data_IF_665790718201
#
_entry.id   IF_665790718201
#
_cell.length_a   1.000
_cell.length_b   1.000
_cell.length_c   1.000
_cell.angle_alpha   90.00
_cell.angle_beta   90.00
_cell.angle_gamma   90.00
#
_symmetry.space_group_name_H-M   'P 1'
#
loop_
_entity.id
_entity.type
_entity.pdbx_description
1 polymer ?
#
# COMPACT_ATOMS: atom_id res chain seq x y z
N UNK A 1 -0.18 4.43 30.69
CA UNK A 1 -1.12 2.63 30.36
C UNK A 1 -1.30 2.36 28.57
N UNK A 2 -2.01 3.07 28.23
CA UNK A 2 -2.68 3.49 26.97
C UNK A 2 -1.42 2.91 26.00
N UNK A 3 -0.20 4.11 25.78
CA UNK A 3 0.80 3.72 24.89
C UNK A 3 1.73 2.57 25.14
N UNK A 4 1.55 1.89 26.74
CA UNK A 4 2.60 0.72 26.24
C UNK A 4 1.63 -0.49 25.96
N UNK A 5 0.39 -0.21 25.99
CA UNK A 5 -0.77 -1.12 25.34
C UNK A 5 -0.43 -1.19 23.71
N UNK A 6 -0.72 -0.04 22.98
CA UNK A 6 -0.04 -0.18 21.96
C UNK A 6 0.74 -0.64 21.26
N UNK A 7 2.27 -0.08 22.04
CA UNK A 7 3.55 -0.66 21.74
C UNK A 7 3.51 -1.91 21.58
N UNK A 8 3.25 -2.84 22.71
CA UNK A 8 2.97 -4.12 22.32
C UNK A 8 2.14 -4.74 21.67
N UNK A 9 1.03 -3.88 21.41
CA UNK A 9 0.01 -4.67 20.36
C UNK A 9 1.01 -4.36 19.19
N UNK A 10 1.68 -3.56 18.98
CA UNK A 10 1.93 -3.17 17.62
C UNK A 10 3.36 -4.39 17.50
N UNK A 11 4.04 -4.77 18.87
CA UNK A 11 5.22 -5.87 18.39
C UNK A 11 5.30 -6.90 18.79
N UNK A 12 3.90 -7.31 18.91
CA UNK A 12 3.15 -9.12 18.44
C UNK A 12 2.22 -9.00 17.74
N UNK A 13 1.32 -8.70 17.55
CA UNK A 13 0.08 -8.42 16.52
C UNK A 13 0.07 -7.61 15.10
N UNK A 14 0.93 -6.94 15.04
CA UNK A 14 1.10 -5.86 13.53
C UNK A 14 2.30 -6.69 13.19
N UNK A 15 2.55 -7.05 11.93
CA UNK A 15 3.53 -7.30 11.61
C UNK A 15 3.14 -6.68 9.72
N UNK A 16 4.36 -6.01 9.78
CA UNK A 16 4.84 -5.15 8.13
C UNK A 16 4.50 -6.09 6.83
N UNK A 17 3.15 -6.14 6.51
CA UNK A 17 3.37 -7.19 5.54
C UNK A 17 4.10 -7.06 4.37
N UNK A 18 4.75 -6.08 3.78
CA UNK A 18 5.49 -5.40 2.67
C UNK A 18 6.87 -5.47 3.03
N UNK A 19 6.99 -6.35 4.43
CA UNK A 19 8.37 -7.18 4.33
C UNK A 19 8.50 -8.50 4.63
N UNK A 20 9.26 -9.31 4.87
CA UNK A 20 9.24 -11.31 4.89
C UNK A 20 8.63 -10.88 6.90
N UNK A 21 7.87 -12.21 6.86
CA UNK A 21 7.05 -12.17 8.32
C UNK A 21 8.63 -13.05 9.27
N UNK A 22 9.02 -11.40 9.78
CA UNK A 22 9.89 -11.55 10.44
C UNK A 22 10.09 -10.74 12.12
N UNK A 23 10.08 -10.97 12.60
CA UNK A 23 9.83 -10.24 14.35
C UNK A 23 11.08 -9.31 14.04
N UNK A 24 12.17 -9.79 13.12
CA UNK A 24 13.02 -8.83 12.96
C UNK A 24 12.59 -7.05 12.01
N UNK A 25 11.37 -7.62 12.07
CA UNK A 25 11.16 -6.36 10.73
C UNK A 25 10.63 -4.91 12.01
N UNK A 26 9.35 -5.60 12.46
CA UNK A 26 8.80 -4.91 13.69
C UNK A 26 9.43 -4.70 14.73
N UNK A 27 11.04 -5.26 14.94
CA UNK A 27 11.81 -4.82 15.84
C UNK A 27 12.81 -3.81 15.62
N UNK A 28 12.97 -3.15 13.80
CA UNK A 28 14.13 -2.78 13.69
C UNK A 28 13.21 -1.10 13.68
N UNK A 29 12.05 -1.33 13.50
CA UNK A 29 10.78 -0.15 13.52
C UNK A 29 10.79 0.10 14.75
N UNK A 30 10.93 -0.60 15.59
CA UNK A 30 10.87 0.18 17.11
C UNK A 30 12.11 0.61 17.37
N UNK A 31 13.14 0.23 17.15
CA UNK A 31 14.61 0.78 17.38
C UNK A 31 14.63 1.87 16.40
N UNK A 32 14.13 2.24 15.47
CA UNK A 32 14.32 3.33 14.30
C UNK A 32 13.21 4.45 15.10
N UNK A 33 11.87 4.19 16.03
CA UNK A 33 10.97 4.75 16.09
C UNK A 33 11.38 5.47 17.13
N UNK A 34 12.21 4.52 18.42
CA UNK A 34 12.94 5.37 19.89
C UNK A 34 13.92 6.37 19.67
N UNK A 35 14.07 6.69 18.52
CA UNK A 35 14.83 8.00 18.04
C UNK A 35 14.29 9.04 17.25
N UNK A 36 12.89 8.38 16.91
CA UNK A 36 12.01 9.54 15.85
C UNK A 36 10.38 9.57 16.98
N UNK A 37 9.93 10.77 17.38
CA UNK A 37 8.65 10.90 17.75
C UNK A 37 7.76 10.69 16.68
N UNK A 38 7.48 11.29 15.44
CA UNK A 38 6.78 10.91 14.75
C UNK A 38 6.35 9.53 14.01
N UNK A 39 7.60 9.22 14.00
CA UNK A 39 7.61 7.48 13.87
C UNK A 39 6.87 6.78 15.22
N UNK A 40 7.29 6.96 16.01
CA UNK A 40 6.84 6.13 17.65
C UNK A 40 5.25 6.24 17.50
N UNK A 41 4.81 7.76 16.73
CA UNK A 41 3.60 8.18 17.18
C UNK A 41 2.53 7.44 16.14
N UNK A 42 3.09 7.31 14.67
CA UNK A 42 2.45 6.66 14.01
C UNK A 42 2.42 4.98 13.82
N UNK A 43 3.56 4.20 14.53
CA UNK A 43 3.20 3.06 15.30
C UNK A 43 1.99 2.91 15.98
N UNK A 44 2.13 3.74 16.83
CA UNK A 44 1.06 3.56 17.49
C UNK A 44 -0.52 4.05 17.24
N UNK A 45 -0.81 4.94 16.28
CA UNK A 45 -1.88 5.16 15.33
C UNK A 45 -1.98 3.80 14.78
N UNK A 46 -1.28 3.32 14.04
CA UNK A 46 -1.47 2.04 13.28
C UNK A 46 -2.05 0.61 14.48
N UNK A 47 -1.28 1.33 15.62
CA UNK A 47 -2.06 -0.34 16.45
C UNK A 47 -2.83 0.34 16.92
N UNK A 48 -3.88 1.24 17.13
CA UNK A 48 -5.19 1.59 17.34
C UNK A 48 -6.06 1.29 16.78
N UNK A 49 -5.56 1.63 15.48
CA UNK A 49 -6.51 1.44 14.13
C UNK A 49 -6.81 -0.51 14.28
N UNK A 50 -5.95 -0.89 14.17
CA UNK A 50 -5.64 -2.50 14.17
C UNK A 50 -7.05 -2.72 15.86
N UNK A 51 -6.71 -2.64 16.90
CA UNK A 51 -7.81 -2.95 18.20
C UNK A 51 -8.93 -2.17 18.10
N UNK A 52 -9.03 -1.18 16.60
CA UNK A 52 -10.48 -0.57 16.82
C UNK A 52 -10.95 -2.37 15.76
N UNK A 53 -9.95 -2.65 14.84
CA UNK A 53 -10.75 -3.61 13.79
C UNK A 53 -10.91 -5.01 14.54
N UNK A 54 -10.11 -5.54 15.67
CA UNK A 54 -10.52 -6.94 17.09
C UNK A 54 -11.07 -6.42 17.72
N UNK A 55 -11.75 -5.22 18.75
CA UNK A 55 -12.52 -4.76 19.64
C UNK A 55 -13.52 -3.78 19.39
N UNK A 56 -14.50 -4.14 19.16
CA UNK A 56 -15.64 -3.94 18.66
C UNK A 56 -15.80 -2.70 19.70
N UNK A 57 -16.26 -3.23 21.23
CA UNK A 57 -16.80 -2.21 21.88
C UNK A 57 -16.34 -1.65 22.37
N UNK A 58 -15.28 -1.28 21.89
CA UNK A 58 -14.02 0.55 22.05
C UNK A 58 -13.40 0.96 20.49
N UNK A 59 -14.25 0.33 19.60
CA UNK A 59 -14.04 0.84 17.79
C UNK A 59 -13.95 1.72 17.71
N UNK A 60 -14.99 3.04 18.11
CA UNK A 60 -14.71 4.24 17.63
C UNK A 60 -13.47 4.77 18.44
N UNK A 61 -13.55 4.76 20.18
CA UNK A 61 -12.41 5.47 20.67
C UNK A 61 -10.78 5.13 20.18
N UNK A 62 -10.55 3.91 19.53
CA UNK A 62 -9.25 3.46 18.92
C UNK A 62 -9.49 3.97 17.73
N UNK A 63 -10.42 4.25 16.85
CA UNK A 63 -10.35 5.32 15.79
C UNK A 63 -9.90 6.15 16.49
N UNK A 64 -10.44 7.23 17.04
CA UNK A 64 -10.10 8.41 17.54
C UNK A 64 -9.00 8.55 18.06
N UNK A 65 -8.38 7.76 18.82
CA UNK A 65 -6.90 7.84 19.38
C UNK A 65 -5.73 7.55 17.64
N UNK A 66 -6.37 6.60 17.00
CA UNK A 66 -5.69 6.25 16.07
C UNK A 66 -5.34 7.97 15.02
N UNK A 67 -6.46 8.68 14.92
CA UNK A 67 -6.31 9.83 14.52
C UNK A 67 -5.70 11.01 14.88
N UNK A 68 -5.91 11.10 15.98
CA UNK A 68 -5.51 12.06 16.93
C UNK A 68 -3.60 11.72 16.54
N UNK A 69 -3.39 10.50 16.87
CA UNK A 69 -1.55 9.73 17.18
C UNK A 69 -1.33 10.25 15.46
N UNK A 70 -1.59 9.88 14.56
CA UNK A 70 -1.55 9.88 13.37
C UNK A 70 -1.33 11.59 12.97
N UNK A 71 -2.56 12.37 12.91
CA UNK A 71 -1.95 13.72 12.92
C UNK A 71 -1.09 14.40 13.76
N UNK A 72 -0.86 14.00 14.66
CA UNK A 72 0.06 14.51 15.58
C UNK A 72 1.52 13.78 15.13
N UNK A 73 1.88 12.87 14.80
CA UNK A 73 2.89 11.71 13.64
C UNK A 73 3.48 13.06 12.27
N UNK A 74 1.71 13.19 11.57
CA UNK A 74 2.06 14.29 10.42
C UNK A 74 2.96 15.41 10.90
N UNK A 75 2.28 16.26 11.53
CA UNK A 75 2.97 17.27 12.53
C UNK A 75 3.99 17.51 12.50
N UNK A 76 4.75 16.35 13.41
CA UNK A 76 5.99 17.00 13.98
C UNK A 76 7.04 16.32 12.73
N UNK A 77 6.36 15.13 11.81
CA UNK A 77 7.51 15.04 10.74
C UNK A 77 7.54 16.13 9.84
N UNK A 78 6.60 16.47 9.46
CA UNK A 78 6.73 18.08 8.75
C UNK A 78 7.80 19.20 9.14
N UNK A 79 7.28 19.25 10.78
CA UNK A 79 8.45 20.07 11.49
C UNK A 79 10.07 19.77 11.17
N UNK A 80 10.23 18.43 11.58
CA UNK A 80 11.70 17.64 11.99
C UNK A 80 11.91 17.41 10.89
N UNK A 81 11.40 17.46 9.21
CA UNK A 81 11.95 16.60 8.07
C UNK A 81 13.20 17.22 7.42
N UNK A 82 13.80 18.15 7.89
CA UNK A 82 14.97 18.34 7.17
C UNK A 82 16.50 18.06 8.40
N UNK A 83 16.18 17.40 9.12
CA UNK A 83 16.83 17.01 10.62
C UNK A 83 17.29 15.43 10.53
N UNK A 84 16.28 14.87 10.18
CA UNK A 84 15.92 13.40 10.66
C UNK A 84 16.71 12.14 9.68
N UNK A 85 17.69 11.39 10.15
CA UNK A 85 17.74 10.41 9.10
C UNK A 85 17.00 10.28 7.98
N UNK A 86 17.43 9.47 6.94
CA UNK A 86 16.70 8.81 5.84
C UNK A 86 15.78 7.22 6.03
N UNK A 87 16.74 7.12 6.92
CA UNK A 87 16.08 5.71 7.43
C UNK A 87 14.82 5.63 8.42
N UNK A 88 14.43 6.91 9.37
CA UNK A 88 13.37 6.70 10.04
C UNK A 88 11.81 7.84 9.13
N UNK A 89 12.31 8.35 8.32
CA UNK A 89 11.72 9.09 7.12
C UNK A 89 11.00 8.11 6.58
N UNK A 90 11.81 7.34 5.61
CA UNK A 90 11.48 6.03 5.01
C UNK A 90 10.39 5.11 5.42
N UNK A 91 10.89 4.71 6.66
CA UNK A 91 10.40 3.86 7.72
C UNK A 91 8.33 4.29 7.88
N UNK A 92 8.67 5.79 8.23
CA UNK A 92 7.68 6.53 8.69
C UNK A 92 6.41 6.65 7.49
N UNK A 93 7.42 6.58 6.13
CA UNK A 93 6.34 7.45 4.96
C UNK A 93 5.72 5.40 4.81
N UNK A 94 6.28 5.14 4.80
CA UNK A 94 5.87 3.86 4.82
C UNK A 94 4.60 2.86 5.49
N UNK A 95 4.58 3.61 7.10
CA UNK A 95 3.63 2.95 7.69
C UNK A 95 2.71 3.83 7.56
N UNK A 96 3.04 5.62 7.42
CA UNK A 96 1.59 6.16 7.28
C UNK A 96 0.80 5.79 5.84
N UNK A 97 1.79 5.16 4.75
CA UNK A 97 0.93 4.97 3.64
C UNK A 97 0.32 3.78 3.70
N UNK A 98 0.77 2.88 3.83
CA UNK A 98 -0.27 1.85 4.59
C UNK A 98 -1.23 1.72 5.95
N UNK A 99 -1.42 3.00 6.64
CA UNK A 99 -2.70 3.29 7.71
C UNK A 99 -3.02 4.08 7.07
N UNK A 100 -2.94 4.99 5.89
CA UNK A 100 -4.06 5.43 5.39
C UNK A 100 -4.88 4.77 3.58
N UNK A 101 -3.69 3.70 3.60
CA UNK A 101 -4.34 2.60 1.98
C UNK A 101 -5.47 2.02 3.50
N UNK A 102 -5.47 0.92 5.06
CA UNK A 102 -6.25 0.65 5.75
C UNK A 102 -7.51 1.46 5.72
N UNK A 103 -7.31 2.85 6.02
CA UNK A 103 -8.55 3.85 6.37
C UNK A 103 -9.48 3.74 5.03
N UNK A 104 -9.02 4.01 3.04
CA UNK A 104 -9.29 3.96 2.66
C UNK A 104 -10.38 2.43 2.58
N UNK A 105 -9.85 1.81 2.62
CA UNK A 105 -10.03 0.21 2.11
C UNK A 105 -11.31 -0.10 3.09
N UNK A 106 -11.25 0.35 4.13
CA UNK A 106 -12.15 -0.42 5.29
C UNK A 106 -13.91 1.09 5.24
N UNK A 107 -13.12 2.08 4.34
CA UNK A 107 -14.51 2.80 4.58
C UNK A 107 -15.46 2.57 3.46
N UNK A 108 -16.86 2.74 3.99
CA UNK A 108 -18.25 2.15 3.50
C UNK A 108 -19.09 3.41 2.84
N UNK A 109 -18.74 4.70 3.06
CA UNK A 109 -19.78 5.83 2.95
C UNK A 109 -18.89 6.56 1.81
N UNK A 110 -18.25 6.18 1.04
CA UNK A 110 -17.27 6.77 0.02
C UNK A 110 -17.99 6.22 -1.24
N UNK A 111 -18.69 7.60 -2.10
CA UNK A 111 -18.30 7.49 -3.58
C UNK A 111 -17.36 7.21 -4.29
N UNK A 112 -17.20 6.51 -4.79
CA UNK A 112 -15.94 6.15 -6.09
C UNK A 112 -15.35 7.20 -6.27
N UNK A 113 -15.34 8.45 -6.81
CA UNK A 113 -14.54 9.94 -6.55
C UNK A 113 -13.46 9.86 -5.13
N UNK A 114 -14.51 10.08 -4.40
CA UNK A 114 -14.08 9.94 -2.89
C UNK A 114 -13.15 9.00 -2.55
N UNK A 115 -13.04 7.96 -3.10
CA UNK A 115 -12.59 6.69 -2.57
C UNK A 115 -10.98 6.90 -3.50
N UNK A 116 -11.41 6.94 -4.62
CA UNK A 116 -9.71 7.02 -5.54
C UNK A 116 -9.10 8.08 -5.15
N UNK A 117 -9.64 9.48 -4.85
CA UNK A 117 -8.59 10.42 -4.09
C UNK A 117 -8.16 10.26 -2.86
N UNK A 118 -8.62 9.62 -2.19
CA UNK A 118 -8.17 8.73 -0.69
C UNK A 118 -7.44 7.80 -1.23
N UNK A 119 -7.20 6.76 -1.86
CA UNK A 119 -6.68 5.99 -2.59
C UNK A 119 -5.25 6.71 -2.91
N UNK A 120 -5.36 7.65 -3.88
CA UNK A 120 -4.03 8.00 -4.51
C UNK A 120 -3.60 9.19 -3.27
N UNK A 121 -4.19 9.47 -3.04
CA UNK A 121 -3.25 10.72 -1.64
C UNK A 121 -2.83 9.26 -0.93
N UNK A 122 -2.92 8.27 -0.44
CA UNK A 122 -2.13 7.55 0.38
C UNK A 122 -1.21 7.09 -0.71
N UNK A 123 -0.98 6.97 -2.04
CA UNK A 123 0.00 6.06 -2.80
C UNK A 123 1.10 7.79 -3.10
N UNK A 124 0.58 8.99 -2.98
CA UNK A 124 1.74 9.88 -3.00
C UNK A 124 2.28 10.34 -1.76
N UNK A 125 1.69 9.59 -0.48
CA UNK A 125 2.53 9.94 1.06
C UNK A 125 3.77 8.61 0.90
N UNK A 126 3.84 7.74 -0.08
CA UNK A 126 4.86 6.88 -0.29
C UNK A 126 5.54 7.20 -1.43
N UNK A 127 5.25 7.86 -2.14
CA UNK A 127 5.75 8.52 -3.70
C UNK A 127 6.94 10.17 -2.65
N UNK A 128 6.26 10.56 -1.93
CA UNK A 128 7.23 11.69 -1.01
C UNK A 128 8.49 10.72 -0.63
N UNK A 129 8.73 9.82 -0.22
CA UNK A 129 9.35 8.50 0.60
C UNK A 129 10.69 8.62 -1.13
N UNK A 130 9.87 8.05 -1.68
CA UNK A 130 10.89 7.97 -3.15
C UNK A 130 11.48 9.35 -4.23
N UNK A 131 11.27 10.18 -3.88
CA UNK A 131 11.48 11.36 -4.26
C UNK A 131 13.28 11.64 -2.94
N UNK A 132 12.50 11.13 -1.56
CA UNK A 132 13.85 11.45 -0.60
C UNK A 132 14.55 10.55 -0.97
N UNK A 133 14.37 9.44 -1.62
CA UNK A 133 15.03 8.39 -1.72
C UNK A 133 15.98 8.25 -3.15
N UNK A 134 15.59 9.22 -3.69
CA UNK A 134 15.76 9.33 -4.97
C UNK A 134 17.06 10.45 -4.61
N UNK A 135 17.24 11.12 -3.77
CA UNK A 135 18.09 12.13 -3.53
C UNK A 135 19.22 12.06 -2.56
N UNK A 136 18.90 10.58 -1.54
CA UNK A 136 19.83 10.17 -1.08
C UNK A 136 20.90 8.60 -2.04
N UNK A 137 22.08 9.27 -0.91
CA UNK A 137 23.06 8.14 -1.57
C UNK A 137 22.39 6.43 -1.68
N UNK A 138 21.82 5.64 -2.19
CA UNK A 138 21.39 4.16 -1.68
C UNK A 138 22.13 3.43 -1.19
N UNK A 139 23.75 3.41 -1.22
CA UNK A 139 24.31 2.44 -0.94
C UNK A 139 24.71 1.82 0.81
N UNK A 140 24.65 3.26 1.12
CA UNK A 140 24.59 2.76 2.79
C UNK A 140 23.22 2.51 3.28
N UNK A 141 22.25 3.04 2.49
CA UNK A 141 20.86 2.57 2.66
C UNK A 141 20.39 0.85 2.68
N UNK A 142 21.36 0.37 1.36
CA UNK A 142 21.08 -0.62 1.33
C UNK A 142 21.92 -1.67 1.62
N UNK A 143 23.15 -1.55 2.14
CA UNK A 143 23.92 -2.25 2.86
C UNK A 143 23.43 -1.84 4.65
N UNK A 144 22.69 -1.58 4.89
CA UNK A 144 21.65 -1.32 6.58
C UNK A 144 20.74 -2.89 6.35
N UNK A 145 20.58 -3.09 8.07
CA UNK A 145 19.70 -4.09 7.96
C UNK A 145 18.25 -4.07 7.72
N UNK A 146 18.11 -2.56 6.93
CA UNK A 146 16.91 -1.95 6.78
C UNK A 146 16.48 -2.16 5.09
N UNK A 147 18.14 -2.30 4.49
CA UNK A 147 17.88 -2.34 3.51
C UNK A 147 18.03 -3.47 2.88
N UNK A 148 18.73 -4.49 3.39
CA UNK A 148 18.33 -6.00 3.59
C UNK A 148 17.16 -6.50 3.77
N UNK A 149 16.03 -6.25 4.60
CA UNK A 149 14.92 -6.36 4.78
C UNK A 149 13.97 -5.66 3.44
N UNK A 150 14.03 -4.42 2.72
CA UNK A 150 13.63 -3.84 2.33
C UNK A 150 14.14 -4.62 0.30
N UNK A 151 15.55 -5.38 0.35
CA UNK A 151 15.57 -5.85 -0.51
C UNK A 151 14.89 -7.29 -0.69
N UNK A 152 14.65 -7.97 0.44
CA UNK A 152 14.27 -8.98 0.42
C UNK A 152 12.83 -9.40 0.44
N UNK A 153 12.15 -8.28 1.20
CA UNK A 153 10.89 -7.80 1.12
C UNK A 153 10.01 -7.21 -0.13
N UNK A 154 11.19 -6.69 -1.06
CA UNK A 154 10.87 -5.95 -2.61
C UNK A 154 11.51 -7.16 -3.41
N UNK A 155 12.29 -8.08 -3.40
CA UNK A 155 12.18 -9.39 -4.14
C UNK A 155 12.69 -8.35 -5.38
N UNK A 156 14.36 -8.48 -5.53
CA UNK A 156 14.31 -7.25 -6.67
C UNK A 156 14.39 -7.69 -7.96
N UNK A 157 14.02 -9.60 -8.05
CA UNK A 157 14.27 -10.37 -9.07
C UNK A 157 12.89 -10.93 -8.86
N UNK A 158 11.96 -10.31 -8.17
CA UNK A 158 10.61 -11.23 -8.24
C UNK A 158 9.02 -10.35 -8.84
N UNK A 159 9.36 -9.16 -8.10
CA UNK A 159 8.47 -7.73 -8.56
C UNK A 159 8.95 -7.01 -9.82
N UNK A 160 10.30 -6.84 -10.27
CA UNK A 160 10.60 -5.78 -11.16
C UNK A 160 10.87 -6.76 -12.44
N UNK A 161 10.23 -7.93 -12.97
CA UNK A 161 10.07 -8.68 -14.15
C UNK A 161 8.68 -9.95 -14.36
N UNK A 162 7.73 -8.65 -14.18
CA UNK A 162 6.22 -9.41 -13.92
C UNK A 162 6.08 -10.44 -15.34
N UNK A 163 5.80 -11.64 -15.28
CA UNK A 163 5.65 -12.50 -16.87
C UNK A 163 5.00 -11.50 -17.28
N UNK A 164 4.90 -12.40 -18.97
CA UNK A 164 3.98 -11.93 -20.26
C UNK A 164 2.46 -11.91 -19.28
N UNK A 165 1.72 -10.64 -19.92
CA UNK A 165 0.32 -10.25 -19.55
C UNK A 165 -0.44 -11.41 -20.36
N UNK A 166 -1.66 -11.92 -19.56
CA UNK A 166 -2.44 -13.12 -21.38
C UNK A 166 -2.69 -12.42 -22.03
N UNK A 167 -2.40 -12.80 -23.34
CA UNK A 167 -2.70 -12.20 -24.51
C UNK A 167 -3.82 -11.71 -24.79
N UNK A 168 -4.79 -11.74 -24.29
CA UNK A 168 -6.49 -10.83 -24.09
C UNK A 168 -5.79 -9.75 -23.57
N UNK A 169 -5.08 -9.60 -22.43
CA UNK A 169 -5.42 -7.96 -21.61
C UNK A 169 -4.55 -7.49 -22.26
N UNK A 170 -3.05 -7.49 -22.84
CA UNK A 170 -2.25 -7.19 -23.66
C UNK A 170 -3.01 -6.55 -24.99
N UNK A 171 -4.03 -7.76 -25.42
CA UNK A 171 -4.91 -7.03 -27.10
C UNK A 171 -5.70 -5.95 -26.44
N UNK A 172 -6.22 -6.30 -25.23
CA UNK A 172 -7.21 -4.38 -24.49
C UNK A 172 -6.17 -3.24 -24.16
N UNK A 173 -5.32 -3.44 -23.63
CA UNK A 173 -4.22 -3.02 -23.77
C UNK A 173 -3.98 -2.03 -25.11
N UNK A 174 -3.33 -2.73 -25.78
CA UNK A 174 -3.09 -1.91 -27.31
C UNK A 174 -4.30 -1.44 -27.77
N UNK A 175 -5.54 -2.13 -27.90
CA UNK A 175 -6.32 -1.36 -28.58
C UNK A 175 -7.11 -0.23 -27.79
N UNK A 176 -6.92 0.40 -26.65
CA UNK A 176 -7.43 1.76 -26.09
C UNK A 176 -6.92 2.28 -26.90
N UNK A 177 -7.95 3.22 -27.34
CA UNK A 177 -8.12 4.56 -27.77
C UNK A 177 -7.39 5.62 -26.91
N UNK A 178 -7.61 5.88 -25.69
CA UNK A 178 -7.76 6.65 -25.14
C UNK A 178 -5.80 6.95 -24.31
N UNK A 179 -5.42 5.69 -24.48
CA UNK A 179 -3.75 5.79 -23.82
C UNK A 179 -3.31 6.14 -25.27
N UNK A 180 -2.32 7.09 -24.85
CA UNK A 180 -0.96 7.23 -25.41
C UNK A 180 -0.01 6.48 -25.63
N UNK A 181 0.93 6.15 -26.24
CA UNK A 181 2.43 4.77 -25.87
C UNK A 181 2.74 4.77 -24.62
N UNK A 182 2.91 5.92 -23.77
CA UNK A 182 3.59 5.95 -22.70
C UNK A 182 2.18 5.76 -21.69
N UNK A 183 0.99 5.86 -21.88
CA UNK A 183 -0.03 5.28 -20.67
C UNK A 183 -0.54 4.04 -21.04
N UNK A 184 -0.19 3.75 -22.48
CA UNK A 184 -0.22 2.25 -22.66
C UNK A 184 1.22 1.58 -21.65
N UNK A 185 1.96 2.00 -21.80
CA UNK A 185 2.75 1.27 -21.28
C UNK A 185 3.14 1.14 -19.65
N UNK A 186 2.38 2.49 -18.96
CA UNK A 186 2.53 2.69 -17.56
C UNK A 186 1.43 1.59 -16.96
N UNK A 187 0.44 1.32 -17.79
CA UNK A 187 -1.17 0.22 -17.37
C UNK A 187 -0.72 -1.11 -17.68
N UNK A 188 -0.10 -1.44 -18.80
CA UNK A 188 0.88 -2.70 -18.69
C UNK A 188 1.64 -2.94 -18.02
N UNK A 189 2.75 -2.49 -17.13
CA UNK A 189 3.38 -2.41 -16.26
C UNK A 189 2.80 -2.48 -15.02
N UNK A 190 1.67 -1.76 -14.49
CA UNK A 190 0.53 -1.91 -13.77
C UNK A 190 -0.22 -3.19 -13.52
N UNK A 191 -0.77 -3.56 -14.79
CA UNK A 191 -1.56 -4.81 -14.61
C UNK A 191 -0.78 -6.10 -14.37
N UNK A 192 0.41 -6.12 -15.14
CA UNK A 192 1.63 -6.82 -15.11
C UNK A 192 1.97 -7.61 -13.12
N UNK A 193 2.15 -6.45 -12.85
CA UNK A 193 2.00 -6.74 -11.36
C UNK A 193 1.12 -7.44 -10.81
N UNK A 194 0.09 -6.94 -10.69
CA UNK A 194 -1.23 -7.56 -10.36
C UNK A 194 -2.01 -9.16 -10.98
N UNK A 195 -1.39 -9.35 -12.22
CA UNK A 195 -1.09 -10.68 -12.45
C UNK A 195 -0.29 -11.61 -12.08
N UNK A 196 0.79 -11.28 -12.52
CA UNK A 196 2.34 -11.95 -11.68
C UNK A 196 1.86 -12.17 -10.27
N UNK A 197 0.89 -11.07 -9.12
CA UNK A 197 0.43 -11.81 -7.98
C UNK A 197 -0.87 -12.62 -7.96
N UNK A 198 -1.25 -12.70 -8.48
CA UNK A 198 -2.97 -13.47 -9.39
C UNK A 198 -1.91 -14.98 -9.16
N UNK A 199 -1.04 -14.84 -10.09
CA UNK A 199 -0.54 -16.45 -10.30
C UNK A 199 -0.03 -17.00 -9.16
N UNK A 200 1.37 -15.97 -8.38
CA UNK A 200 1.98 -16.24 -7.29
C UNK A 200 0.96 -16.76 -6.21
N UNK A 201 -0.50 -16.26 -6.20
CA UNK A 201 -1.36 -16.80 -4.86
C UNK A 201 -1.59 -18.42 -5.82
N UNK A 202 -1.74 -18.62 -6.80
CA UNK A 202 -1.91 -20.24 -6.64
C UNK A 202 -0.99 -21.28 -6.49
N UNK A 203 0.40 -20.69 -6.37
CA UNK A 203 1.37 -21.49 -5.71
C UNK A 203 1.60 -21.33 -4.52
N UNK A 204 1.81 -22.22 -4.26
CA UNK A 204 1.69 -22.67 -2.80
C UNK A 204 3.58 -22.02 -2.23
N UNK A 205 4.15 -22.04 -3.06
CA UNK A 205 5.55 -21.91 -2.60
C UNK A 205 5.55 -20.02 -2.67
N UNK A 206 4.77 -19.64 -3.49
CA UNK A 206 4.36 -18.45 -3.53
C UNK A 206 4.10 -17.55 -3.20
N UNK A 207 2.55 -18.32 -2.51
CA UNK A 207 1.99 -17.42 -1.91
C UNK A 207 1.70 -16.16 -1.38
N UNK A 208 2.45 -16.25 -0.31
CA UNK A 208 3.11 -14.90 0.39
C UNK A 208 3.34 -13.93 -0.15
N UNK A 209 4.32 -14.27 -1.59
CA UNK A 209 4.04 -12.71 -2.77
C UNK A 209 3.54 -12.67 -3.23
N UNK A 210 2.50 -12.76 -3.46
CA UNK A 210 1.02 -12.61 -4.07
C UNK A 210 0.35 -12.00 -2.71
N UNK A 211 0.31 -11.94 -1.46
CA UNK A 211 -0.44 -11.63 -0.71
C UNK A 211 0.44 -10.31 -0.34
N UNK A 212 1.61 -10.36 -0.39
CA UNK A 212 2.52 -8.92 -0.08
C UNK A 212 2.08 -7.95 -1.56
N UNK A 213 2.00 -8.98 -2.89
CA UNK A 213 1.81 -7.13 -3.66
C UNK A 213 0.50 -6.30 -3.70
N UNK A 214 -0.50 -6.77 -2.19
CA UNK A 214 -1.46 -5.97 -2.07
C UNK A 214 -0.97 -4.63 -1.27
N UNK A 215 0.13 -4.63 -0.71
CA UNK A 215 0.25 -3.53 -0.16
C UNK A 215 1.80 -3.18 -1.10
N UNK A 216 2.30 -3.72 -1.78
CA UNK A 216 3.64 -2.90 -2.83
C UNK A 216 2.81 -1.74 -4.15
N UNK A 217 1.94 -2.77 -4.46
CA UNK A 217 1.37 -2.44 -5.52
C UNK A 217 1.73 -0.77 -5.85
N UNK A 218 1.14 -0.59 -4.73
CA UNK A 218 0.28 0.79 -4.75
C UNK A 218 1.68 1.77 -4.77
N UNK A 219 2.85 1.30 -3.96
CA UNK A 219 4.32 2.08 -3.79
C UNK A 219 4.85 1.91 -5.33
N UNK A 220 4.97 0.74 -6.16
CA UNK A 220 6.01 0.77 -6.96
C UNK A 220 4.85 1.39 -8.55
N UNK A 221 4.23 1.67 -8.78
CA UNK A 221 3.17 2.43 -9.79
C UNK A 221 3.82 3.59 -10.02
N UNK A 222 3.50 3.92 -11.57
CA UNK A 222 4.32 5.17 -11.95
C UNK A 222 3.77 5.98 -12.42
N UNK A 223 4.61 7.23 -12.11
CA UNK A 223 3.73 8.50 -12.32
C UNK A 223 2.93 8.98 -13.50
N UNK A 224 3.02 8.61 -14.78
CA UNK A 224 2.13 7.91 -15.71
C UNK A 224 0.53 7.31 -15.20
N UNK A 225 1.18 5.77 -14.56
CA UNK A 225 -0.38 5.34 -14.66
C UNK A 225 -0.99 6.12 -13.25
N UNK A 226 -0.84 6.72 -12.29
CA UNK A 226 -1.03 7.70 -11.32
C UNK A 226 -1.83 8.69 -11.69
N UNK A 227 -0.93 9.83 -13.03
CA UNK A 227 -1.86 10.68 -13.63
C UNK A 227 -3.38 10.18 -14.07
N UNK A 228 -2.89 9.00 -15.00
CA UNK A 228 -4.19 8.38 -15.59
C UNK A 228 -5.57 8.09 -14.63
N UNK A 229 -5.22 7.81 -13.16
CA UNK A 229 -6.15 7.39 -12.16
C UNK A 229 -6.50 8.90 -11.43
N UNK A 230 -5.65 9.56 -11.58
CA UNK A 230 -5.97 11.12 -11.45
C UNK A 230 -7.20 11.67 -12.81
N UNK A 231 -7.29 11.20 -13.48
CA UNK A 231 -7.73 11.93 -14.85
C UNK A 231 -9.14 10.73 -15.00
N UNK A 232 -9.26 9.72 -14.26
CA UNK A 232 -10.17 8.78 -14.28
C UNK A 232 -10.33 7.91 -15.53
N UNK A 233 -9.50 7.83 -16.21
CA UNK A 233 -9.13 7.10 -17.56
C UNK A 233 -9.47 5.48 -17.53
N UNK A 234 -10.94 5.16 -18.27
CA UNK A 234 -11.35 4.28 -17.90
C UNK A 234 -10.68 3.05 -17.70
N UNK A 235 -9.48 3.08 -18.62
CA UNK A 235 -8.56 1.74 -18.85
C UNK A 235 -7.58 1.62 -17.59
N UNK A 236 -7.11 2.62 -16.55
CA UNK A 236 -6.47 2.51 -15.89
C UNK A 236 -7.73 2.39 -14.11
N UNK A 237 -8.75 2.66 -14.50
CA UNK A 237 -9.65 2.01 -13.27
C UNK A 237 -10.39 0.60 -13.61
N UNK A 238 -10.34 0.26 -14.46
CA UNK A 238 -10.49 -1.57 -14.74
C UNK A 238 -9.29 -1.84 -14.30
N UNK A 239 -8.11 -1.23 -14.66
CA UNK A 239 -6.90 -1.99 -13.72
C UNK A 239 -6.95 -2.06 -12.00
N UNK A 240 -7.79 -1.06 -11.55
CA UNK A 240 -8.35 -0.66 -10.64
C UNK A 240 -9.45 -2.16 -9.37
N UNK A 241 -9.63 -2.15 -10.82
CA UNK A 241 -11.03 -3.17 -10.53
C UNK A 241 -9.81 -4.68 -10.30
N UNK A 242 -8.81 -4.61 -11.35
CA UNK A 242 -8.23 -6.35 -11.14
C UNK A 242 -7.31 -6.24 -9.97
N UNK A 243 -6.86 -4.69 -9.12
CA UNK A 243 -6.50 -4.82 -8.40
C UNK A 243 -7.00 -4.76 -6.95
N UNK A 244 -8.84 -4.99 -7.37
CA UNK A 244 -9.69 -5.62 -5.83
C UNK A 244 -9.78 -6.97 -6.24
N UNK A 245 -9.81 -7.94 -7.28
CA UNK A 245 -9.45 -9.03 -6.93
C UNK A 245 -8.57 -9.46 -6.62
N UNK A 246 -7.06 -8.61 -6.72
CA UNK A 246 -6.19 -9.08 -5.38
C UNK A 246 -6.44 -9.04 -4.03
N UNK A 247 -6.81 -7.77 -3.80
CA UNK A 247 -7.33 -7.62 -2.80
C UNK A 247 -8.44 -8.69 -1.91
N UNK A 248 -9.61 -9.21 -2.92
CA UNK A 248 -10.29 -10.29 -2.69
C UNK A 248 -9.10 -11.43 -2.24
N UNK A 249 -8.68 -11.81 -2.65
CA UNK A 249 -7.00 -13.25 -2.01
C UNK A 249 -6.92 -12.84 -0.69
N UNK A 250 -6.79 -11.24 -0.40
CA UNK A 250 -6.27 -11.00 1.13
C UNK A 250 -7.32 -10.64 1.67
N UNK A 251 -8.40 -11.07 1.56
CA UNK A 251 -9.80 -11.23 2.60
C UNK A 251 -9.32 -11.21 4.24
N UNK A 252 -8.84 -12.62 4.23
CA UNK A 252 -8.42 -12.95 6.08
C UNK A 252 -7.71 -11.93 5.98
N UNK A 253 -6.70 -10.97 5.88
CA UNK A 253 -6.04 -9.84 6.43
C UNK A 253 -7.01 -8.62 7.39
N UNK A 254 -6.50 -8.82 8.43
CA UNK A 254 -7.55 -7.56 9.31
C UNK A 254 -7.41 -6.10 8.20
N UNK A 255 -6.58 -5.82 7.46
CA UNK A 255 -6.30 -4.52 6.47
C UNK A 255 -7.33 -4.76 5.82
N UNK A 256 -7.81 -5.88 5.29
CA UNK A 256 -8.34 -5.76 3.65
C UNK A 256 -10.01 -6.24 3.96
N UNK A 257 -10.54 -7.47 4.52
CA UNK A 257 -11.75 -7.94 4.70
C UNK A 257 -12.78 -7.62 3.55
N UNK A 258 -13.94 -7.05 3.17
CA UNK A 258 -14.36 -7.15 2.17
C UNK A 258 -14.13 -5.98 1.27
N UNK A 259 -13.31 -5.28 1.25
CA UNK A 259 -12.39 -4.11 0.48
C UNK A 259 -12.32 -4.94 -1.12
N UNK A 260 -11.60 -5.47 -1.33
CA UNK A 260 -12.12 -6.01 -2.42
C UNK A 260 -13.10 -6.19 -3.24
N UNK A 261 -14.62 -7.01 -2.77
CA UNK A 261 -15.63 -7.05 -3.62
C UNK A 261 -16.23 -5.16 -3.41
N UNK A 262 -16.23 -4.99 -2.24
CA UNK A 262 -16.41 -3.14 -1.90
C UNK A 262 -15.62 -2.58 -3.21
N UNK A 263 -14.71 -2.29 -3.68
CA UNK A 263 -14.06 -1.49 -4.31
C UNK A 263 -14.32 -2.30 -5.86
N UNK A 264 -14.26 -3.79 -6.08
CA UNK A 264 -15.08 -4.16 -7.52
C UNK A 264 -16.66 -3.79 -7.74
N UNK A 265 -17.21 -3.46 -7.07
CA UNK A 265 -18.58 -2.89 -7.18
C UNK A 265 -18.26 -1.36 -7.15
N UNK A 266 -17.85 -0.65 -6.81
CA UNK A 266 -17.33 0.92 -7.28
C UNK A 266 -17.47 1.00 -8.14
N UNK A 267 -15.76 0.12 -8.86
CA UNK A 267 -15.80 0.11 -10.16
C UNK A 267 -16.44 0.13 -11.00
N UNK A 268 -16.86 -1.05 -10.78
CA UNK A 268 -17.63 -1.79 -12.02
C UNK A 268 -19.08 -0.57 -12.06
N UNK A 269 -19.47 0.05 -11.09
CA UNK A 269 -20.59 0.71 -10.81
C UNK A 269 -20.15 1.99 -11.71
N UNK A 270 -19.08 2.38 -11.93
CA UNK A 270 -18.57 3.91 -12.28
C UNK A 270 -18.50 3.54 -13.62
N UNK A 271 -17.40 2.05 -14.25
CA UNK A 271 -17.43 2.23 -15.48
C UNK A 271 -18.25 1.28 -16.65
N UNK A 272 -19.58 1.32 -15.90
CA UNK A 272 -20.64 0.84 -16.27
C UNK A 272 -20.19 -0.42 -17.28
N UNK A 273 -21.54 -0.82 -17.84
CA UNK A 273 -21.79 -1.63 -18.92
C UNK A 273 -20.51 -2.28 -20.00
N UNK A 274 -19.78 -3.53 -20.30
CA UNK A 274 -18.70 -3.12 -21.28
C UNK A 274 -17.10 -3.56 -20.83
N UNK A 275 -16.90 -3.65 -19.86
CA UNK A 275 -15.68 -3.64 -18.88
C UNK A 275 -15.21 -4.91 -18.52
N UNK A 276 -16.21 -6.31 -19.03
CA UNK A 276 -16.71 -7.47 -18.44
C UNK A 276 -15.01 -8.10 -18.97
N UNK A 277 -14.80 -7.82 -20.05
CA UNK A 277 -13.36 -8.79 -20.27
C UNK A 277 -12.15 -7.94 -19.63
N UNK A 278 -12.36 -6.85 -18.69
CA UNK A 278 -10.82 -6.22 -18.28
C UNK A 278 -11.33 -6.79 -16.61
N UNK A 279 -12.20 -6.93 -16.41
CA UNK A 279 -12.75 -7.66 -14.92
C UNK A 279 -12.63 -8.98 -14.46
#
# INVERSE_FOLDING_TARGET
>A
MHQLELLVHFSFAIYVPELEEDHDATKLVLEAALNAEYLMLEVLALSARHLSAIRPDKAAWYLDLAFELQTKAIQLFNTNAAQDESVQKLLFSSILGRHILVDTLVSRDLEFDQFLDRFIQGMRVHRGTKAVMAAYEWEPLLNSKIGSLITKGIDPLGFHDPGPLRPYLESLISQATRLDADGKLACDKALRMIEGALDDLESPERNKFGLRMIFVWPILLSEGFIGLLEQRVPEAIAILGRYAILLQAGRRLWQIKDAGEYLLNLVSAFLGPGWEMWL
#
